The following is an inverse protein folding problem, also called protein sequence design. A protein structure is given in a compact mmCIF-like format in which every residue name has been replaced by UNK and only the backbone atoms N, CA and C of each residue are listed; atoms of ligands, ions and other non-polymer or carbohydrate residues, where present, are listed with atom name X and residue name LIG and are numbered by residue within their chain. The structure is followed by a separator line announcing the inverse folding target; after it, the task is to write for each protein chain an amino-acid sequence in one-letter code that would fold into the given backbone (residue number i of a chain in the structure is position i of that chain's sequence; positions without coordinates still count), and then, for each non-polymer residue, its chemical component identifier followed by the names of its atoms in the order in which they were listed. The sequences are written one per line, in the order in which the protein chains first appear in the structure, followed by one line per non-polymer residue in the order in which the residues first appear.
data_IF_042543869826
#
_entry.id   IF_042543869826
#
_cell.length_a   1.000
_cell.length_b   1.000
_cell.length_c   1.000
_cell.angle_alpha   90.00
_cell.angle_beta   90.00
_cell.angle_gamma   90.00
#
_symmetry.space_group_name_H-M   'P 1'
#
loop_
_entity.id
_entity.type
_entity.pdbx_description
1 polymer ?
#
# COMPACT_ATOMS: atom_id res chain seq x y z
N UNK A 1 -9.11 -9.32 -1.63
CA UNK A 1 -10.39 -9.78 -1.26
C UNK A 1 -11.94 -9.52 -2.45
N UNK A 2 -12.07 -10.72 -3.13
CA UNK A 2 -12.83 -10.57 -4.17
C UNK A 2 -14.42 -11.19 -3.68
N UNK A 3 -14.69 -11.43 -2.14
CA UNK A 3 -15.80 -11.60 -1.69
C UNK A 3 -15.96 -10.27 -0.64
N UNK A 4 -17.87 -10.09 -0.56
CA UNK A 4 -18.23 -9.64 0.30
C UNK A 4 -17.81 -9.62 1.29
N UNK A 5 -17.85 -8.54 2.49
CA UNK A 5 -17.42 -8.41 4.26
C UNK A 5 -16.26 -7.75 4.41
N UNK A 6 -16.23 -8.02 5.61
CA UNK A 6 -14.61 -7.89 6.42
C UNK A 6 -13.55 -8.60 6.06
N UNK A 7 -12.26 -8.25 5.61
CA UNK A 7 -11.30 -9.11 5.89
C UNK A 7 -10.35 -8.64 6.71
N UNK A 8 -9.40 -9.41 7.02
CA UNK A 8 -8.27 -9.23 7.32
C UNK A 8 -7.09 -9.99 7.18
N UNK A 9 -5.91 -9.21 6.43
CA UNK A 9 -4.96 -10.50 5.76
C UNK A 9 -3.69 -9.24 5.94
N UNK A 10 -2.85 -10.59 6.04
CA UNK A 10 -1.08 -10.13 6.36
C UNK A 10 -0.49 -10.32 5.33
N UNK A 11 0.23 -9.37 4.46
CA UNK A 11 1.45 -9.47 3.93
C UNK A 11 2.78 -9.72 3.88
N UNK A 12 3.57 -10.30 3.74
CA UNK A 12 4.95 -10.44 3.97
C UNK A 12 5.90 -9.86 2.26
N UNK A 13 6.26 -8.93 2.39
CA UNK A 13 6.79 -8.07 1.15
C UNK A 13 8.82 -8.56 1.41
N UNK A 14 9.16 -9.32 0.35
CA UNK A 14 10.41 -9.41 0.70
C UNK A 14 11.08 -8.20 0.05
N UNK A 15 12.70 -7.76 0.54
CA UNK A 15 13.69 -6.81 0.19
C UNK A 15 12.99 -6.37 -1.28
N UNK A 16 12.68 -5.09 -1.15
CA UNK A 16 12.66 -4.66 -2.60
C UNK A 16 11.27 -4.62 -3.73
N UNK A 17 10.25 -5.62 -3.11
CA UNK A 17 9.03 -6.16 -3.64
C UNK A 17 8.02 -4.67 -2.65
N UNK A 18 7.06 -4.18 -3.75
CA UNK A 18 6.39 -3.32 -3.52
C UNK A 18 5.51 -3.12 -4.99
N UNK A 19 4.95 -2.42 -5.17
CA UNK A 19 3.18 -1.57 -5.64
C UNK A 19 3.63 -0.60 -6.73
N UNK A 20 3.14 -0.44 -7.69
CA UNK A 20 3.30 1.01 -8.33
C UNK A 20 1.93 1.84 -8.07
N UNK A 21 1.86 2.57 -8.81
CA UNK A 21 0.86 3.82 -8.50
C UNK A 21 -0.62 3.45 -8.74
N UNK A 22 -1.73 3.03 -7.74
CA UNK A 22 -2.70 2.12 -8.01
C UNK A 22 -4.05 3.21 -7.07
N UNK A 23 -4.70 2.80 -6.78
CA UNK A 23 -6.07 2.75 -6.12
C UNK A 23 -6.94 1.76 -5.74
N UNK A 24 -7.73 1.35 -4.82
CA UNK A 24 -9.09 0.87 -4.25
C UNK A 24 -10.07 1.34 -3.86
N UNK A 25 -11.45 0.69 -4.67
CA UNK A 25 -12.39 0.62 -4.51
C UNK A 25 -12.73 0.83 -2.96
N UNK A 26 -12.35 0.53 -2.18
CA UNK A 26 -12.69 0.74 -0.33
C UNK A 26 -11.33 1.70 0.40
N UNK A 27 -11.81 1.66 1.66
CA UNK A 27 -10.86 2.44 2.37
C UNK A 27 -10.31 0.66 2.92
N UNK A 28 -8.81 1.19 3.38
CA UNK A 28 -8.17 0.10 3.74
C UNK A 28 -7.70 0.70 5.18
N UNK A 29 -7.56 -0.09 6.38
CA UNK A 29 -6.90 0.24 7.32
C UNK A 29 -5.78 -0.91 7.80
N UNK A 30 -4.45 -0.38 7.62
CA UNK A 30 -2.74 -1.27 7.50
C UNK A 30 -2.20 -0.51 8.75
N UNK A 31 -1.24 -2.12 9.39
CA UNK A 31 -0.46 -1.74 10.09
C UNK A 31 0.91 -2.54 10.14
N UNK A 32 1.96 -1.50 10.72
CA UNK A 32 3.18 -2.39 10.14
C UNK A 32 3.78 -3.01 11.09
N UNK A 33 3.63 -4.33 11.20
CA UNK A 33 4.14 -5.34 12.04
C UNK A 33 5.16 -5.65 12.32
N UNK A 34 5.87 -5.50 11.56
CA UNK A 34 7.69 -5.88 11.38
C UNK A 34 7.94 -4.91 9.69
N UNK A 35 9.20 -4.48 10.18
CA UNK A 35 10.17 -3.80 9.43
C UNK A 35 9.75 -2.40 8.95
N UNK A 36 10.32 -1.77 7.84
CA UNK A 36 9.75 -0.36 7.76
C UNK A 36 9.21 -0.58 6.47
N UNK A 37 7.62 -0.03 6.42
CA UNK A 37 7.32 0.05 5.00
C UNK A 37 7.26 1.39 4.14
N UNK A 38 7.84 1.16 3.63
CA UNK A 38 7.80 2.98 2.84
C UNK A 38 6.15 3.09 1.38
N UNK A 39 5.77 4.44 2.00
CA UNK A 39 4.74 4.21 1.20
C UNK A 39 4.66 5.79 0.72
N UNK A 40 3.85 6.30 -0.38
CA UNK A 40 3.48 7.56 -1.05
C UNK A 40 2.08 7.43 -1.21
N UNK A 41 1.11 8.53 -1.18
CA UNK A 41 0.22 8.61 -1.36
C UNK A 41 -0.21 10.07 -1.70
N UNK A 42 -1.95 10.90 -2.01
CA UNK A 42 -2.20 11.81 -2.48
C UNK A 42 -1.50 12.20 -3.98
N UNK A 43 -1.27 13.80 -4.45
CA UNK A 43 -0.93 13.61 -5.57
C UNK A 43 0.09 12.96 -6.24
N UNK A 44 1.52 13.09 -5.49
CA UNK A 44 2.81 12.20 -5.32
C UNK A 44 2.64 11.15 -6.29
N UNK A 45 1.71 10.57 -5.38
CA UNK A 45 1.31 9.27 -5.92
C UNK A 45 1.43 8.57 -7.15
N UNK A 46 0.52 9.82 -7.90
CA UNK A 46 0.92 9.67 -9.11
C UNK A 46 1.59 9.02 -10.20
N UNK A 47 2.79 9.77 -10.21
CA UNK A 47 4.22 9.01 -10.24
C UNK A 47 5.14 8.19 -9.62
N UNK A 48 5.33 7.17 -10.43
CA UNK A 48 6.48 5.72 -9.59
C UNK A 48 7.59 6.97 -8.98
N UNK A 49 7.91 7.18 -7.82
CA UNK A 49 8.93 7.85 -7.69
C UNK A 49 9.72 7.46 -6.30
N UNK A 50 10.34 5.99 -5.92
CA UNK A 50 10.75 5.65 -5.24
C UNK A 50 11.65 6.18 -3.91
N UNK A 51 12.41 7.18 -4.47
CA UNK A 51 13.44 8.10 -3.58
C UNK A 51 12.69 8.92 -2.83
N UNK A 52 11.23 9.67 -3.07
CA UNK A 52 10.46 10.24 -2.39
C UNK A 52 9.00 10.05 -1.64
N UNK A 53 9.12 8.36 -1.24
CA UNK A 53 8.79 7.90 -0.30
C UNK A 53 8.58 8.12 1.33
N UNK A 54 7.85 7.63 1.74
CA UNK A 54 7.54 8.01 3.35
C UNK A 54 8.23 6.44 4.33
N UNK A 55 8.79 6.85 5.18
CA UNK A 55 9.68 5.42 5.87
C UNK A 55 8.21 5.47 7.44
N UNK A 56 7.46 4.41 7.31
CA UNK A 56 6.81 4.01 7.92
C UNK A 56 7.19 2.91 8.93
N UNK A 57 6.93 3.26 10.38
CA UNK A 57 7.95 2.26 11.22
C UNK A 57 6.97 1.02 11.53
N UNK A 58 7.42 -0.02 12.42
CA UNK A 58 6.69 -1.09 13.03
C UNK A 58 5.69 0.14 14.48
N UNK A 59 4.61 -1.05 14.30
CA UNK A 59 3.41 -0.67 14.77
C UNK A 59 2.91 0.96 14.41
N UNK A 60 3.39 1.39 13.53
CA UNK A 60 2.45 2.65 12.73
C UNK A 60 1.02 1.71 11.96
N UNK A 61 0.13 2.72 12.20
CA UNK A 61 -1.07 2.32 11.48
C UNK A 61 -1.31 3.75 10.66
N UNK A 62 -1.93 3.34 9.50
CA UNK A 62 -1.73 4.03 8.00
C UNK A 62 -3.91 3.67 8.16
N UNK A 63 -4.43 4.70 7.61
CA UNK A 63 -5.42 4.93 6.67
C UNK A 63 -5.36 4.94 5.33
N UNK A 64 -6.05 4.34 4.28
CA UNK A 64 -5.91 4.87 2.91
C UNK A 64 -7.65 4.72 2.88
N UNK A 65 -7.75 6.06 2.43
CA UNK A 65 -9.44 6.42 1.96
C UNK A 65 -9.96 5.57 1.05
N UNK A 66 -10.99 5.14 -0.08
CA UNK A 66 -11.55 4.67 -0.68
C UNK A 66 -10.96 5.87 -1.80
N UNK A 67 -10.82 5.25 -2.82
CA UNK A 67 -10.07 5.50 -4.66
C UNK A 67 -8.93 6.64 -4.29
N UNK A 68 -8.27 6.03 -2.62
CA UNK A 68 -6.84 7.57 -2.61
C UNK A 68 -5.34 6.85 -3.43
N UNK A 69 -5.06 8.19 -4.10
CA UNK A 69 -4.13 7.42 -4.93
C UNK A 69 -2.97 7.11 -3.90
N UNK A 70 -1.74 5.66 -3.74
CA UNK A 70 -0.92 5.36 -3.41
C UNK A 70 -0.04 4.54 -4.29
N UNK A 71 1.32 4.04 -3.74
CA UNK A 71 2.29 2.99 -3.84
C UNK A 71 3.03 2.40 -2.90
N UNK A 72 3.28 1.39 -2.38
CA UNK A 72 4.20 0.99 -1.39
C UNK A 72 4.96 0.40 -1.65
N UNK A 73 5.88 -0.11 -0.51
CA UNK A 73 7.25 -1.20 -1.19
C UNK A 73 7.88 -1.41 0.26
N UNK A 74 8.47 -2.26 0.11
CA UNK A 74 9.79 -2.80 1.26
C UNK A 74 11.73 -2.46 0.45
N UNK A 75 11.98 -1.68 1.62
CA UNK A 75 13.42 -1.64 0.51
C UNK A 75 14.72 -2.43 1.14
N UNK A 76 15.27 -2.19 2.20
CA UNK A 76 16.64 -3.22 2.26
C UNK A 76 16.42 -4.35 3.34
N UNK A 77 15.04 -4.26 3.93
CA UNK A 77 14.58 -5.63 4.66
C UNK A 77 12.92 -5.62 4.36
N UNK A 78 13.14 -7.05 4.87
CA UNK A 78 11.48 -8.04 4.60
C UNK A 78 10.52 -7.06 5.64
N UNK A 79 9.65 -6.71 5.28
CA UNK A 79 7.89 -6.09 5.62
C UNK A 79 7.15 -7.02 5.49
N UNK A 80 6.68 -7.24 6.79
CA UNK A 80 5.13 -7.48 7.05
C UNK A 80 3.89 -6.57 7.90
N UNK A 81 3.03 -6.57 7.01
CA UNK A 81 1.76 -5.33 7.31
C UNK A 81 0.77 -5.88 7.72
N UNK A 82 -0.42 -5.79 8.31
CA UNK A 82 -1.72 -6.51 8.24
C UNK A 82 -2.84 -5.47 7.76
N UNK A 83 -3.66 -5.54 6.84
CA UNK A 83 -4.68 -4.70 6.18
C UNK A 83 -5.96 -5.04 6.39
N UNK A 84 -6.81 -4.34 6.77
CA UNK A 84 -8.20 -4.66 7.38
C UNK A 84 -9.17 -3.75 6.34
N UNK A 85 -10.24 -4.40 5.71
CA UNK A 85 -11.00 -3.54 5.10
C UNK A 85 -12.36 -4.03 5.10
N UNK A 86 -13.26 -3.57 3.79
CA UNK A 86 -14.27 -4.49 3.50
C UNK A 86 -14.59 -4.88 2.00
N UNK A 87 -14.86 -5.91 1.82
CA UNK A 87 -14.70 -6.51 0.44
C UNK A 87 -16.28 -6.19 0.07
N UNK A 88 -16.13 -6.62 -1.52
CA UNK A 88 -14.84 -6.32 -2.60
C UNK A 88 -14.31 -5.22 -2.83
N UNK A 89 -12.87 -6.07 -2.54
CA UNK A 89 -11.64 -4.78 -3.47
C UNK A 89 -11.33 -4.98 -5.24
N UNK A 90 -11.98 -3.37 -5.48
CA UNK A 90 -10.80 -3.55 -7.07
C UNK A 90 -10.08 -2.39 -7.10
N UNK A 91 -8.85 -2.75 -7.53
CA UNK A 91 -7.59 -2.54 -8.01
C UNK A 91 -7.17 -1.77 -9.08
N UNK A 92 -7.16 -0.62 -8.95
CA UNK A 92 -7.15 -0.09 -10.64
C UNK A 92 -5.65 0.89 -10.16
N UNK A 93 -4.88 0.62 -11.88
CA UNK A 93 -3.55 0.90 -11.87
C UNK A 93 -3.34 2.28 -12.33
N UNK A 94 -2.64 3.05 -11.87
CA UNK A 94 -2.58 4.64 -12.59
C UNK A 94 -1.45 4.55 -13.73
N UNK A 95 -1.98 4.46 -15.03
CA UNK A 95 -0.96 4.66 -16.27
C UNK A 95 0.21 5.65 -15.70
N UNK A 96 1.58 4.99 -16.06
CA UNK A 96 2.94 5.55 -16.16
C UNK A 96 3.60 5.90 -16.83
N UNK A 97 4.11 7.16 -17.00
CA UNK A 97 4.89 8.23 -18.61
C UNK A 97 5.80 6.59 -19.15
N UNK A 98 5.76 6.69 -20.09
CA UNK A 98 6.56 5.76 -20.84
C UNK A 98 8.33 6.28 -21.28
N UNK A 99 9.17 6.00 -21.17
CA UNK A 99 10.71 6.37 -21.00
C UNK A 99 11.07 6.15 -22.25
#
# INVERSE_FOLDING_TARGET
PSEPGLYVIRITFPPGAGSRPHYHSTARYITVIKGTWYTSWGPEADIYDPENMVAVKEGTFIYQPPEGHHYDMAKDEEVTVQIMGVGPVITTSIPQPEN
#
